data_IF_751131630630
#
_entry.id   IF_751131630630
#
_cell.length_a   1.000
_cell.length_b   1.000
_cell.length_c   1.000
_cell.angle_alpha   90.00
_cell.angle_beta   90.00
_cell.angle_gamma   90.00
#
_symmetry.space_group_name_H-M   'P 1'
#
loop_
_entity.id
_entity.type
_entity.pdbx_description
1 polymer ?
#
# COMPACT_ATOMS: atom_id res chain seq x y z
N UNK A 1 0.21 37.43 3.95
CA UNK A 1 -1.15 37.04 4.67
C UNK A 1 -2.12 36.22 3.67
N UNK A 2 -2.61 35.26 4.11
CA UNK A 2 -3.48 34.32 3.40
C UNK A 2 -5.30 35.25 3.24
N UNK A 3 -5.73 35.54 2.66
CA UNK A 3 -7.45 36.11 2.11
C UNK A 3 -8.42 34.84 2.12
N UNK A 4 -7.98 34.31 1.38
CA UNK A 4 -9.13 33.22 0.93
C UNK A 4 -8.26 32.00 0.63
N UNK A 5 -9.16 30.81 0.76
CA UNK A 5 -9.25 29.80 0.40
C UNK A 5 -10.03 28.89 -0.84
N UNK A 6 -9.89 28.24 -1.70
CA UNK A 6 -10.85 27.46 -1.91
C UNK A 6 -10.76 26.10 -1.28
N UNK A 7 -11.61 25.20 -1.22
CA UNK A 7 -11.63 23.93 -0.67
C UNK A 7 -10.79 22.90 -0.62
N UNK A 8 -10.59 22.69 -1.83
CA UNK A 8 -9.15 21.70 -2.21
C UNK A 8 -9.41 20.39 -2.35
N UNK A 9 -8.66 19.63 -3.39
CA UNK A 9 -9.43 18.39 -4.43
C UNK A 9 -10.79 18.79 -5.16
N UNK A 10 -10.85 19.80 -5.96
CA UNK A 10 -11.27 20.46 -6.85
C UNK A 10 -11.16 19.78 -8.41
N UNK A 11 -12.47 19.39 -8.60
CA UNK A 11 -12.24 18.44 -10.15
C UNK A 11 -13.88 18.68 -10.81
N UNK A 12 -13.44 18.33 -11.80
CA UNK A 12 -14.66 18.29 -13.13
C UNK A 12 -14.43 17.28 -14.10
N UNK A 13 -15.41 16.32 -14.52
CA UNK A 13 -15.64 15.52 -15.36
C UNK A 13 -14.69 15.20 -16.68
N UNK A 14 -13.73 14.31 -16.84
CA UNK A 14 -13.06 14.06 -17.92
C UNK A 14 -11.84 15.07 -17.94
N UNK A 15 -11.41 15.77 -16.93
CA UNK A 15 -10.02 16.17 -16.65
C UNK A 15 -9.00 15.74 -16.37
N UNK A 16 -7.91 16.52 -17.14
CA UNK A 16 -6.78 15.13 -16.73
C UNK A 16 -5.62 16.04 -15.44
N UNK A 17 -6.38 16.58 -14.75
CA UNK A 17 -5.81 17.65 -13.63
C UNK A 17 -7.04 17.69 -11.93
N UNK A 18 -6.59 17.56 -10.87
CA UNK A 18 -7.78 17.74 -9.75
C UNK A 18 -6.43 19.26 -9.27
N UNK A 19 -7.53 19.90 -8.96
CA UNK A 19 -7.16 21.26 -8.43
C UNK A 19 -7.00 20.68 -6.72
N UNK A 20 -5.35 20.59 -6.42
CA UNK A 20 -5.65 20.44 -5.27
C UNK A 20 -5.80 21.56 -3.45
N UNK A 21 -5.06 22.21 -4.22
CA UNK A 21 -5.50 23.56 -3.17
C UNK A 21 -5.64 24.95 -4.26
N UNK A 22 -5.85 25.93 -3.88
CA UNK A 22 -6.17 27.17 -4.10
C UNK A 22 -5.93 28.44 -3.51
N UNK A 23 -5.05 28.83 -2.81
CA UNK A 23 -5.13 30.36 -1.84
C UNK A 23 -4.76 31.67 -2.43
N UNK A 24 -5.40 32.49 -2.06
CA UNK A 24 -5.47 34.09 -2.23
C UNK A 24 -4.47 34.50 -1.07
N UNK A 25 -3.39 35.30 -1.62
CA UNK A 25 -2.23 36.18 -0.41
C UNK A 25 -2.55 37.42 -1.16
N UNK A 26 -1.88 38.28 -0.22
CA UNK A 26 -1.43 39.94 0.02
C UNK A 26 -0.11 39.87 0.72
N UNK A 27 1.02 40.19 -0.22
CA UNK A 27 2.56 40.36 0.12
C UNK A 27 2.62 41.09 1.00
N UNK A 28 3.04 40.48 2.11
CA UNK A 28 3.49 41.38 3.53
C UNK A 28 4.07 43.46 3.36
N UNK A 29 3.65 44.35 3.82
CA UNK A 29 3.94 45.33 3.47
C UNK A 29 3.73 46.02 1.96
N UNK A 30 2.59 45.47 1.37
CA UNK A 30 2.36 46.06 0.03
C UNK A 30 1.07 45.65 0.04
N UNK A 31 0.28 45.94 -1.30
CA UNK A 31 -0.91 46.15 -1.40
C UNK A 31 -0.95 44.50 -2.45
N UNK A 32 -0.05 44.36 -2.84
CA UNK A 32 -0.08 43.11 -4.21
C UNK A 32 -0.40 41.73 -3.92
N UNK A 33 -1.56 41.38 -4.35
CA UNK A 33 -2.36 39.92 -4.46
C UNK A 33 -1.82 39.19 -5.42
N UNK A 34 -1.84 37.81 -4.79
CA UNK A 34 -1.28 36.74 -6.10
C UNK A 34 -1.98 35.42 -5.18
N UNK A 35 -2.60 34.52 -6.45
CA UNK A 35 -2.67 33.18 -6.41
C UNK A 35 -1.50 32.45 -6.25
N UNK A 36 -1.89 31.18 -5.49
CA UNK A 36 -1.21 30.29 -6.28
C UNK A 36 -2.15 29.07 -6.21
N UNK A 37 -2.06 28.25 -6.73
CA UNK A 37 -2.98 26.66 -7.34
C UNK A 37 -1.88 25.93 -7.14
N UNK A 38 -2.19 24.72 -7.05
CA UNK A 38 -1.45 23.71 -6.82
C UNK A 38 -2.73 22.72 -7.52
N UNK A 39 -1.77 22.06 -8.69
CA UNK A 39 -2.51 21.10 -9.27
C UNK A 39 -2.01 19.81 -9.62
N UNK A 40 -2.47 18.59 -9.63
CA UNK A 40 -2.01 16.99 -9.21
C UNK A 40 -2.79 16.78 -11.14
N UNK A 41 -1.52 15.88 -11.62
CA UNK A 41 -1.78 15.12 -12.89
C UNK A 41 -3.02 13.92 -12.44
N UNK A 42 -3.91 13.76 -13.09
CA UNK A 42 -4.28 12.33 -13.02
C UNK A 42 -4.48 11.35 -14.23
N UNK A 43 -3.77 11.88 -15.17
CA UNK A 43 -3.75 11.39 -16.55
C UNK A 43 -2.23 10.34 -16.46
N UNK A 44 -2.16 9.35 -17.45
CA UNK A 44 -0.99 8.75 -17.61
C UNK A 44 -0.13 9.17 -18.48
N UNK A 45 -0.53 10.25 -19.02
CA UNK A 45 -0.01 10.96 -20.02
C UNK A 45 0.92 12.02 -18.96
N UNK A 46 1.78 12.37 -19.18
CA UNK A 46 2.79 13.84 -18.70
C UNK A 46 2.37 15.02 -18.82
N UNK A 47 2.24 15.49 -18.67
CA UNK A 47 1.63 17.32 -18.99
C UNK A 47 2.93 17.95 -18.95
N UNK A 48 2.78 18.98 -19.70
CA UNK A 48 3.78 20.18 -19.98
C UNK A 48 3.66 21.55 -20.14
N UNK A 49 2.29 21.82 -19.66
CA UNK A 49 1.73 22.51 -20.04
C UNK A 49 0.45 23.17 -19.74
N UNK A 50 -0.36 24.14 -19.17
CA UNK A 50 -1.65 24.34 -18.38
C UNK A 50 -1.88 25.45 -18.31
N UNK A 51 -3.21 26.01 -18.79
CA UNK A 51 -3.27 27.35 -19.04
C UNK A 51 -4.72 27.46 -18.17
N UNK A 52 -4.62 29.38 -17.50
CA UNK A 52 -5.82 28.89 -16.34
C UNK A 52 -6.51 30.78 -16.20
N UNK A 53 -7.35 30.68 -16.72
CA UNK A 53 -7.93 31.97 -16.56
C UNK A 53 -8.25 32.11 -14.96
N UNK A 54 -8.11 32.95 -14.07
CA UNK A 54 -8.75 33.90 -12.95
C UNK A 54 -9.48 34.93 -12.93
N UNK A 55 -10.97 34.71 -12.86
CA UNK A 55 -11.92 35.10 -12.11
C UNK A 55 -11.79 36.28 -10.81
N UNK A 56 -11.71 37.52 -10.78
CA UNK A 56 -11.42 38.49 -9.48
C UNK A 56 -12.42 38.81 -8.64
N UNK A 57 -12.82 38.80 -8.07
CA UNK A 57 -13.94 39.18 -7.13
C UNK A 57 -13.78 39.83 -5.90
N UNK A 58 -14.60 41.16 -5.64
CA UNK A 58 -14.23 41.48 -4.63
C UNK A 58 -14.64 41.13 -3.36
N UNK A 59 -15.01 41.63 -1.95
CA UNK A 59 -16.38 41.13 -0.80
C UNK A 59 -17.32 41.26 -1.04
N UNK A 60 -18.13 42.15 -2.10
CA UNK A 60 -18.88 41.74 -2.08
C UNK A 60 -19.76 41.17 -3.10
N UNK A 61 -18.81 40.20 -3.85
CA UNK A 61 -18.86 39.09 -4.40
C UNK A 61 -18.71 39.57 -6.34
N UNK A 62 -18.79 41.32 -6.58
CA UNK A 62 -19.29 41.81 -7.41
C UNK A 62 -17.49 41.14 -8.49
N UNK A 63 -17.62 41.05 -9.59
CA UNK A 63 -16.22 40.80 -10.29
C UNK A 63 -15.59 41.90 -10.43
N UNK A 64 -14.27 41.87 -10.45
CA UNK A 64 -13.71 43.26 -10.73
C UNK A 64 -12.25 42.93 -11.47
N UNK A 65 -12.53 43.15 -12.65
CA UNK A 65 -12.02 43.27 -13.88
C UNK A 65 -12.16 42.87 -15.13
N UNK A 66 -11.60 42.58 -15.90
CA UNK A 66 -11.05 41.35 -16.74
C UNK A 66 -10.72 39.99 -16.01
N UNK A 67 -10.12 38.91 -16.42
CA UNK A 67 -9.68 37.38 -15.87
C UNK A 67 -8.51 37.87 -16.51
N UNK A 68 -7.21 37.34 -15.09
CA UNK A 68 -5.78 36.90 -15.44
C UNK A 68 -5.84 35.54 -15.88
N UNK A 69 -5.45 35.66 -17.52
CA UNK A 69 -4.92 34.47 -17.94
C UNK A 69 -2.88 34.17 -17.53
N UNK A 70 -2.73 32.76 -16.81
CA UNK A 70 -1.56 32.49 -16.63
C UNK A 70 -1.13 30.88 -17.15
N UNK A 71 -0.34 30.69 -17.94
CA UNK A 71 -0.04 29.82 -18.51
C UNK A 71 1.38 28.74 -17.42
N UNK A 72 1.70 28.09 -17.47
CA UNK A 72 2.13 27.17 -15.84
C UNK A 72 2.84 26.23 -17.81
N UNK A 73 4.00 26.53 -17.50
CA UNK A 73 5.01 25.71 -18.28
C UNK A 73 6.65 25.78 -17.87
N UNK A 74 7.26 24.40 -18.41
CA UNK A 74 8.67 24.29 -18.14
C UNK A 74 9.14 23.33 -17.95
N UNK A 75 8.51 22.33 -16.84
CA UNK A 75 8.63 21.28 -16.02
C UNK A 75 7.47 20.57 -16.69
N UNK A 76 8.11 19.11 -16.43
CA UNK A 76 7.45 18.06 -16.89
C UNK A 76 6.49 16.93 -15.87
N UNK A 77 5.32 16.77 -16.19
CA UNK A 77 4.33 16.92 -14.63
C UNK A 77 3.96 15.31 -14.70
N UNK A 78 4.92 14.45 -14.29
CA UNK A 78 4.04 12.81 -14.49
C UNK A 78 2.80 12.50 -13.82
N UNK A 79 2.49 11.24 -14.01
CA UNK A 79 1.05 10.76 -13.29
C UNK A 79 0.76 10.89 -11.70
N UNK A 80 -0.11 11.64 -11.08
CA UNK A 80 -0.07 11.96 -9.60
C UNK A 80 0.89 12.58 -9.12
N UNK A 81 2.10 13.24 -10.13
CA UNK A 81 2.57 14.19 -9.34
C UNK A 81 2.12 15.67 -9.42
N UNK A 82 2.47 16.27 -8.65
CA UNK A 82 1.87 18.03 -8.19
C UNK A 82 2.59 19.35 -8.66
N UNK A 83 2.30 20.25 -8.86
CA UNK A 83 2.71 21.47 -9.90
C UNK A 83 2.09 22.87 -9.11
N UNK A 84 2.65 23.90 -9.71
CA UNK A 84 2.29 25.22 -9.44
C UNK A 84 2.35 26.07 -7.77
N UNK A 85 2.67 25.10 -6.73
CA UNK A 85 3.14 25.14 -5.33
C UNK A 85 3.65 26.73 -5.00
N UNK A 86 4.71 26.56 -6.23
CA UNK A 86 6.39 27.77 -6.34
C UNK A 86 5.46 28.97 -7.21
N UNK A 87 4.86 28.91 -7.65
CA UNK A 87 4.36 29.75 -8.55
C UNK A 87 2.89 31.11 -8.49
N UNK A 88 3.54 32.13 -8.34
CA UNK A 88 2.77 33.37 -7.74
C UNK A 88 1.94 34.01 -9.17
N UNK A 89 0.67 33.50 -9.27
CA UNK A 89 -0.23 34.26 -9.99
C UNK A 89 -0.91 35.85 -9.78
N UNK A 90 -0.06 36.80 -10.14
CA UNK A 90 -0.37 37.70 -9.77
C UNK A 90 -1.51 38.51 -10.09
N UNK A 91 -2.32 39.47 -9.55
CA UNK A 91 -3.66 39.93 -9.92
C UNK A 91 -3.30 41.02 -9.58
N UNK A 92 -4.22 41.60 -10.62
CA UNK A 92 -4.19 43.65 -11.18
C UNK A 92 -4.84 44.64 -10.24
N UNK A 93 -5.93 43.85 -9.25
CA UNK A 93 -6.84 44.29 -8.50
C UNK A 93 -6.96 44.30 -7.08
N UNK A 94 -6.34 45.16 -6.48
CA UNK A 94 -6.28 45.45 -4.87
C UNK A 94 -7.48 44.85 -4.44
N UNK A 95 -8.62 45.39 -4.63
CA UNK A 95 -9.63 45.24 -3.97
C UNK A 95 -10.63 43.09 -4.14
N UNK A 96 -9.20 43.04 -4.74
CA UNK A 96 -9.83 41.12 -4.78
C UNK A 96 -9.96 40.82 -3.14
N UNK A 97 -10.71 39.73 -3.44
CA UNK A 97 -11.10 39.36 -2.08
C UNK A 97 -11.47 37.77 -2.12
N UNK A 98 -11.92 37.30 -3.32
CA UNK A 98 -11.93 35.76 -3.49
C UNK A 98 -11.54 35.43 -5.38
N UNK A 99 -11.48 34.29 -5.85
CA UNK A 99 -11.43 33.98 -6.96
C UNK A 99 -11.60 32.67 -7.65
N UNK A 100 -12.24 32.84 -8.61
CA UNK A 100 -12.37 31.42 -9.32
C UNK A 100 -11.75 31.10 -10.49
N UNK A 101 -10.64 29.90 -10.50
CA UNK A 101 -10.35 29.62 -11.06
C UNK A 101 -10.81 28.39 -12.41
N UNK A 102 -10.52 29.13 -14.04
CA UNK A 102 -11.13 28.04 -14.91
C UNK A 102 -10.10 27.52 -15.31
N UNK A 103 -9.74 26.43 -15.34
CA UNK A 103 -8.52 25.43 -16.28
C UNK A 103 -8.90 25.55 -17.72
N UNK A 104 -8.62 26.22 -18.55
CA UNK A 104 -8.94 26.47 -20.26
C UNK A 104 -8.29 25.06 -20.83
N UNK A 105 -6.65 24.58 -20.96
CA UNK A 105 -6.29 23.85 -21.86
C UNK A 105 -5.36 23.27 -21.08
N UNK A 106 -4.65 21.80 -21.26
CA UNK A 106 -3.66 21.42 -21.29
C UNK A 106 -2.56 20.34 -22.00
N UNK A 107 -1.85 20.29 -21.90
CA UNK A 107 -0.56 19.92 -23.64
C UNK A 107 -0.29 19.18 -22.70
N UNK A 108 -0.10 17.26 -23.59
CA UNK A 108 0.61 16.45 -22.69
C UNK A 108 2.32 16.42 -23.68
N UNK A 109 2.82 15.68 -23.15
CA UNK A 109 4.09 15.33 -23.94
C UNK A 109 4.32 14.50 -24.97
N UNK A 110 2.87 13.81 -25.37
CA UNK A 110 2.62 13.42 -26.71
C UNK A 110 2.56 14.63 -27.77
N UNK A 111 2.14 15.39 -27.35
CA UNK A 111 1.34 16.74 -28.65
C UNK A 111 -0.13 16.60 -28.76
N UNK A 112 -0.55 15.31 -28.22
CA UNK A 112 -2.28 15.67 -27.14
C UNK A 112 -2.66 16.95 -26.35
N UNK A 113 -3.59 17.37 -26.92
CA UNK A 113 -4.12 18.51 -25.82
C UNK A 113 -5.62 18.54 -25.20
N UNK A 114 -5.81 18.67 -24.04
CA UNK A 114 -7.00 18.69 -23.43
C UNK A 114 -7.55 20.43 -23.37
N UNK A 115 -9.47 20.29 -23.73
CA UNK A 115 -9.72 21.24 -23.49
C UNK A 115 -11.06 21.27 -22.76
N UNK A 116 -10.95 22.71 -22.27
CA UNK A 116 -12.67 23.03 -21.24
C UNK A 116 -13.56 23.49 -22.23
N UNK A 117 -13.94 23.15 -23.40
CA UNK A 117 -14.63 23.42 -24.22
C UNK A 117 -15.97 24.10 -24.34
N UNK A 118 -16.58 23.56 -22.68
CA UNK A 118 -17.88 23.95 -22.22
C UNK A 118 -17.41 25.15 -21.40
N UNK A 119 -16.44 25.61 -21.01
CA UNK A 119 -15.62 26.50 -19.39
C UNK A 119 -16.59 25.99 -18.35
N UNK A 120 -16.72 24.65 -18.04
CA UNK A 120 -16.95 24.01 -16.68
C UNK A 120 -16.25 24.71 -15.72
N UNK A 121 -16.41 24.53 -14.25
CA UNK A 121 -16.06 25.17 -13.24
C UNK A 121 -15.23 23.77 -12.38
N UNK A 122 -14.51 24.03 -11.74
CA UNK A 122 -14.31 22.64 -10.64
C UNK A 122 -14.73 22.95 -9.50
N UNK A 123 -15.53 21.83 -9.23
CA UNK A 123 -16.26 21.58 -7.84
C UNK A 123 -15.55 20.27 -6.65
N UNK A 124 -15.80 21.11 -5.56
CA UNK A 124 -15.04 20.25 -4.66
C UNK A 124 -15.27 18.48 -4.22
N UNK A 125 -14.71 17.65 -4.59
CA UNK A 125 -14.91 16.29 -3.96
C UNK A 125 -15.60 16.41 -2.92
N UNK A 126 -16.62 15.28 -3.06
CA UNK A 126 -17.39 14.84 -1.65
C UNK A 126 -16.05 14.23 -0.61
N UNK A 127 -16.60 14.56 0.56
CA UNK A 127 -15.33 14.01 1.69
C UNK A 127 -15.61 12.29 1.95
N UNK A 128 -14.87 11.72 1.43
CA UNK A 128 -14.44 10.51 1.59
C UNK A 128 -15.35 9.69 3.10
N UNK A 129 -15.92 8.94 3.66
CA UNK A 129 -15.79 7.98 4.63
C UNK A 129 -15.47 7.31 5.17
N UNK A 130 -15.00 7.12 6.94
CA UNK A 130 -14.23 6.15 7.11
C UNK A 130 -14.75 4.78 7.44
N UNK A 131 -14.17 3.83 7.00
CA UNK A 131 -15.41 2.50 6.94
C UNK A 131 -15.21 1.99 7.78
N UNK A 132 -14.84 2.54 8.87
CA UNK A 132 -15.23 2.29 10.49
C UNK A 132 -16.46 2.46 11.22
N UNK A 133 -17.37 3.49 9.87
CA UNK A 133 -18.81 3.52 10.18
C UNK A 133 -19.97 2.65 9.93
N UNK A 134 -19.31 1.71 8.96
CA UNK A 134 -19.97 0.48 8.71
C UNK A 134 -19.61 -0.52 9.38
N UNK A 135 -18.13 -1.19 9.31
CA UNK A 135 -17.51 -2.03 10.31
C UNK A 135 -16.64 -0.84 11.23
N UNK A 136 -17.60 -1.28 12.42
CA UNK A 136 -17.60 -0.61 13.81
C UNK A 136 -16.50 -1.71 14.97
N UNK A 137 -16.86 -3.24 14.51
CA UNK A 137 -15.92 -4.10 15.00
C UNK A 137 -14.75 -4.51 14.41
N UNK A 138 -13.62 -4.55 15.66
CA UNK A 138 -12.41 -5.15 14.99
C UNK A 138 -12.39 -6.07 13.77
N UNK A 139 -13.07 -7.34 14.10
CA UNK A 139 -12.89 -8.60 13.32
C UNK A 139 -13.65 -8.45 11.77
N UNK A 140 -14.76 -7.07 11.94
CA UNK A 140 -15.25 -6.74 10.45
C UNK A 140 -14.09 -5.81 9.55
N UNK A 141 -13.39 -5.18 10.59
CA UNK A 141 -12.73 -4.04 9.95
C UNK A 141 -10.91 -4.54 9.25
N UNK A 142 -10.86 -6.07 9.80
CA UNK A 142 -9.89 -7.09 9.75
C UNK A 142 -10.27 -8.09 8.52
N UNK A 143 -11.14 -8.30 8.27
CA UNK A 143 -11.99 -8.41 6.29
C UNK A 143 -11.97 -7.79 5.69
N UNK A 144 -12.56 -6.39 5.86
CA UNK A 144 -11.83 -5.42 5.57
C UNK A 144 -11.00 -4.84 4.21
N UNK A 145 -10.12 -5.19 5.20
CA UNK A 145 -8.79 -4.97 4.93
C UNK A 145 -7.81 -6.49 4.81
N UNK A 146 -8.71 -7.82 4.76
CA UNK A 146 -8.20 -9.31 4.08
C UNK A 146 -8.59 -8.96 2.77
N UNK A 147 -9.89 -8.44 2.33
CA UNK A 147 -10.57 -8.54 0.68
C UNK A 147 -9.77 -7.39 0.06
N UNK A 148 -9.19 -6.16 0.88
CA UNK A 148 -8.70 -5.24 0.16
C UNK A 148 -7.12 -5.66 0.33
N UNK A 149 -6.67 -4.43 1.54
CA UNK A 149 -5.70 -4.78 1.56
C UNK A 149 -5.37 -3.92 3.25
N UNK A 150 -4.43 -3.63 3.90
CA UNK A 150 -4.09 -3.28 4.97
C UNK A 150 -4.44 -1.21 5.16
N UNK A 151 -3.89 -1.10 4.21
CA UNK A 151 -4.27 0.54 4.05
C UNK A 151 -5.84 1.11 3.71
N UNK A 152 -6.68 0.07 3.81
CA UNK A 152 -8.39 -0.06 3.81
C UNK A 152 -8.50 0.49 4.77
N UNK A 153 -9.01 2.20 5.03
CA UNK A 153 -9.54 2.94 6.13
C UNK A 153 -11.07 3.90 5.65
N UNK A 154 -11.16 3.96 4.57
CA UNK A 154 -12.00 4.74 4.09
C UNK A 154 -13.14 3.46 3.18
N UNK A 155 -14.18 4.00 2.61
CA UNK A 155 -15.24 3.79 1.73
C UNK A 155 -14.98 3.96 0.20
N UNK A 156 -15.01 2.92 -0.26
CA UNK A 156 -14.94 3.37 -1.75
C UNK A 156 -16.10 4.20 -2.49
N UNK A 157 -15.75 4.94 -3.46
CA UNK A 157 -16.66 6.00 -4.14
C UNK A 157 -16.58 6.11 -5.26
N UNK A 158 -17.75 5.43 -6.32
CA UNK A 158 -17.67 6.61 -7.83
C UNK A 158 -17.73 7.84 -7.62
N UNK A 159 -17.21 8.62 -8.45
CA UNK A 159 -17.54 10.29 -8.42
C UNK A 159 -17.02 10.38 -9.95
N UNK A 160 -18.35 10.00 -10.96
CA UNK A 160 -18.41 10.21 -12.76
C UNK A 160 -16.77 9.06 -13.30
N UNK A 161 -16.12 9.72 -14.00
CA UNK A 161 -14.91 9.03 -14.60
C UNK A 161 -13.92 8.60 -13.16
N UNK A 162 -13.88 9.69 -11.83
CA UNK A 162 -13.18 8.98 -10.75
C UNK A 162 -13.69 7.98 -10.23
N UNK A 163 -12.74 7.68 -9.22
CA UNK A 163 -13.05 6.74 -7.92
C UNK A 163 -11.73 7.01 -6.87
N UNK A 164 -12.57 7.01 -5.74
CA UNK A 164 -12.00 6.92 -4.43
C UNK A 164 -11.27 5.77 -4.04
N UNK A 165 -10.50 5.37 -3.78
CA UNK A 165 -9.65 3.76 -2.93
C UNK A 165 -9.94 3.94 -1.69
N UNK A 166 -10.28 2.76 -1.54
CA UNK A 166 -10.14 2.55 0.18
C UNK A 166 -9.00 3.17 0.83
N UNK A 167 -8.27 3.57 0.29
CA UNK A 167 -6.71 3.91 1.00
C UNK A 167 -6.48 5.43 0.83
N UNK A 168 -7.91 6.14 0.37
CA UNK A 168 -7.88 6.96 0.31
C UNK A 168 -7.46 8.16 -0.61
N UNK A 169 -6.76 7.27 -1.41
CA UNK A 169 -6.25 7.93 -3.09
C UNK A 169 -7.58 8.01 -4.50
N UNK A 170 -7.17 8.82 -5.22
CA UNK A 170 -7.88 9.29 -6.12
C UNK A 170 -7.43 8.91 -7.42
N UNK A 171 -8.19 7.78 -7.99
CA UNK A 171 -8.03 7.15 -9.68
C UNK A 171 -8.84 7.62 -10.62
N UNK A 172 -8.61 7.60 -11.81
CA UNK A 172 -8.72 7.28 -12.59
C UNK A 172 -9.00 5.82 -13.81
N UNK A 173 -7.75 5.24 -13.97
CA UNK A 173 -7.35 3.88 -13.93
C UNK A 173 -8.10 2.66 -13.11
N UNK A 174 -8.17 1.55 -13.41
CA UNK A 174 -8.74 0.09 -13.27
C UNK A 174 -7.97 -0.49 -11.51
N UNK A 175 -6.75 0.00 -11.77
CA UNK A 175 -5.76 0.13 -10.32
C UNK A 175 -5.57 1.28 -9.52
N UNK A 176 -5.76 0.84 -8.30
CA UNK A 176 -5.08 1.57 -7.16
C UNK A 176 -3.74 2.45 -7.78
N UNK A 177 -3.47 3.71 -8.09
CA UNK A 177 -1.98 3.92 -8.21
C UNK A 177 -0.99 4.06 -6.90
N UNK A 178 -1.82 3.97 -5.85
CA UNK A 178 -0.95 4.22 -4.34
C UNK A 178 -1.21 1.96 -3.88
N UNK A 179 -2.38 1.86 -3.71
CA UNK A 179 -2.35 0.63 -3.05
C UNK A 179 -2.34 -0.96 -4.16
N UNK A 180 -2.12 -0.40 -4.91
CA UNK A 180 -2.43 -1.64 -5.90
C UNK A 180 -3.61 -2.33 -6.11
N UNK A 181 -5.10 -1.94 -4.86
CA UNK A 181 -6.16 -2.89 -5.08
C UNK A 181 -6.89 -2.13 -6.47
N UNK A 182 -7.43 -3.48 -6.97
CA UNK A 182 -8.97 -2.89 -8.39
C UNK A 182 -9.39 -1.99 -7.60
N UNK A 183 -10.33 -1.64 -8.84
CA UNK A 183 -11.43 -1.12 -8.69
C UNK A 183 -12.35 -2.38 -8.43
N UNK A 184 -13.09 -3.45 -8.83
CA UNK A 184 -13.35 -4.33 -8.67
C UNK A 184 -13.46 -4.89 -7.34
N UNK A 185 -11.99 -4.98 -6.61
CA UNK A 185 -11.69 -5.55 -5.62
C UNK A 185 -12.07 -4.46 -4.10
N UNK A 186 -12.30 -3.76 -4.59
CA UNK A 186 -11.71 -2.20 -3.85
C UNK A 186 -13.97 -2.30 -3.52
N UNK A 187 -14.64 -1.80 -4.74
CA UNK A 187 -15.84 -1.89 -4.40
C UNK A 187 -16.64 -3.35 -4.28
N UNK A 188 -16.35 -4.72 -4.77
CA UNK A 188 -16.36 -6.14 -4.14
C UNK A 188 -16.48 -5.91 -2.50
N UNK A 189 -15.32 -5.65 -1.96
CA UNK A 189 -15.62 -5.73 -0.16
C UNK A 189 -16.87 -4.60 0.46
N UNK A 190 -17.47 -3.74 -0.68
CA UNK A 190 -18.82 -3.21 0.37
C UNK A 190 -20.29 -4.13 -0.16
N UNK A 191 -19.84 -4.83 -1.31
CA UNK A 191 -20.77 -5.66 -0.81
C UNK A 191 -21.48 -6.48 0.08
N UNK A 192 -22.29 -6.40 1.08
CA UNK A 192 -22.58 -6.91 2.28
C UNK A 192 -23.03 -8.21 1.93
N UNK A 193 -23.31 -9.37 1.26
CA UNK A 193 -23.53 -10.35 0.81
C UNK A 193 -22.52 -11.16 1.08
N UNK A 194 -21.69 -10.60 -0.33
CA UNK A 194 -20.12 -11.05 -0.25
C UNK A 194 -19.43 -11.21 1.16
N UNK A 195 -18.81 -9.59 1.76
CA UNK A 195 -18.53 -9.59 2.56
C UNK A 195 -19.32 -10.30 4.06
N UNK A 196 -20.74 -10.77 4.33
CA UNK A 196 -20.82 -11.45 5.19
C UNK A 196 -20.62 -13.23 4.95
N UNK A 197 -20.78 -13.81 4.10
CA UNK A 197 -19.88 -15.02 3.10
C UNK A 197 -18.29 -15.27 3.67
N UNK A 198 -17.44 -14.05 3.41
CA UNK A 198 -16.44 -14.29 3.48
C UNK A 198 -15.64 -14.05 4.91
N UNK A 199 -16.43 -13.70 5.60
CA UNK A 199 -16.47 -13.23 7.29
C UNK A 199 -16.91 -14.53 7.53
N UNK A 200 -18.02 -15.18 7.62
CA UNK A 200 -18.24 -16.36 7.90
C UNK A 200 -17.40 -17.41 7.60
N UNK A 201 -16.77 -17.73 6.57
CA UNK A 201 -15.93 -18.88 5.99
C UNK A 201 -14.60 -18.62 6.58
N UNK A 202 -13.93 -17.05 6.58
CA UNK A 202 -12.26 -17.03 8.14
C UNK A 202 -12.72 -17.31 8.88
N UNK A 203 -14.28 -16.98 9.94
CA UNK A 203 -14.44 -17.47 11.41
C UNK A 203 -14.69 -19.01 11.58
N UNK A 204 -15.12 -19.47 10.17
CA UNK A 204 -15.43 -21.15 10.64
C UNK A 204 -14.22 -21.79 10.67
N UNK A 205 -13.16 -21.01 9.67
CA UNK A 205 -11.95 -21.72 9.22
C UNK A 205 -10.67 -21.54 10.88
N UNK A 206 -10.96 -20.52 11.03
CA UNK A 206 -10.20 -19.60 12.29
C UNK A 206 -10.82 -20.97 13.46
N UNK A 207 -11.74 -20.55 14.00
CA UNK A 207 -12.76 -21.46 14.72
C UNK A 207 -11.94 -23.57 15.02
N UNK A 208 -12.08 -24.04 13.59
CA UNK A 208 -11.72 -25.45 13.33
C UNK A 208 -9.91 -25.18 13.83
N UNK A 209 -9.41 -24.44 12.76
CA UNK A 209 -7.57 -24.33 13.13
C UNK A 209 -7.29 -24.33 15.13
N UNK A 210 -7.92 -23.79 15.52
CA UNK A 210 -7.95 -23.01 16.92
C UNK A 210 -8.59 -24.69 18.00
N UNK A 211 -9.32 -25.50 17.58
CA UNK A 211 -9.66 -26.50 17.81
C UNK A 211 -8.79 -27.49 17.19
N UNK A 212 -8.70 -27.61 16.23
CA UNK A 212 -7.16 -28.66 15.95
C UNK A 212 -5.46 -28.12 16.41
N UNK A 213 -5.74 -27.24 16.74
CA UNK A 213 -4.19 -26.40 17.52
C UNK A 213 -4.53 -27.06 19.31
N UNK A 214 -5.40 -27.13 19.70
CA UNK A 214 -5.44 -27.65 21.32
C UNK A 214 -5.92 -29.42 21.27
N UNK A 215 -6.74 -29.47 20.62
CA UNK A 215 -6.07 -31.11 20.48
C UNK A 215 -4.83 -31.71 20.40
N UNK A 216 -3.66 -30.91 19.15
CA UNK A 216 -2.47 -30.74 19.49
C UNK A 216 -1.32 -30.38 20.22
N UNK A 217 -1.74 -29.69 21.03
CA UNK A 217 -1.60 -29.19 22.64
C UNK A 217 -2.24 -30.16 23.58
N UNK A 218 -2.97 -30.25 23.84
CA UNK A 218 -3.52 -31.62 24.70
C UNK A 218 -2.94 -32.83 24.38
N UNK A 219 -2.21 -33.35 23.06
CA UNK A 219 -1.56 -35.00 22.91
C UNK A 219 -0.04 -34.75 23.13
N UNK A 220 0.60 -33.15 22.97
CA UNK A 220 1.82 -33.16 23.38
C UNK A 220 2.44 -33.39 24.25
N UNK A 221 2.07 -33.53 25.62
CA UNK A 221 2.47 -34.26 26.83
C UNK A 221 2.67 -35.64 26.72
N UNK A 222 1.59 -36.35 26.39
CA UNK A 222 1.30 -37.39 26.37
C UNK A 222 2.30 -38.06 25.35
N UNK A 223 2.72 -37.62 24.29
CA UNK A 223 3.50 -38.28 22.95
C UNK A 223 4.96 -38.02 24.05
N UNK A 224 5.30 -37.07 24.72
CA UNK A 224 6.58 -36.39 25.30
C UNK A 224 7.13 -37.94 26.27
N UNK A 225 5.44 -37.80 26.75
CA UNK A 225 6.05 -38.63 27.77
C UNK A 225 6.26 -40.43 27.71
N UNK A 226 5.53 -40.70 26.56
CA UNK A 226 5.65 -41.91 25.95
C UNK A 226 6.82 -42.07 25.51
N UNK A 227 8.02 -41.25 24.74
CA UNK A 227 9.11 -41.18 24.23
C UNK A 227 9.89 -41.16 25.13
N UNK A 228 9.53 -40.84 26.25
CA UNK A 228 10.64 -40.78 27.79
C UNK A 228 10.78 -42.51 28.29
N UNK A 229 9.45 -42.71 27.96
CA UNK A 229 8.99 -44.31 28.76
C UNK A 229 9.75 -45.48 27.61
N UNK A 230 9.61 -45.19 26.60
CA UNK A 230 10.82 -46.03 25.41
C UNK A 230 12.09 -45.80 25.32
N UNK A 231 12.43 -44.61 25.63
CA UNK A 231 14.41 -44.52 25.58
C UNK A 231 14.30 -45.16 27.22
N UNK A 232 13.28 -45.13 27.95
CA UNK A 232 13.83 -45.58 29.28
C UNK A 232 14.07 -47.01 29.47
N UNK A 233 13.17 -47.84 28.45
CA UNK A 233 13.26 -49.46 28.03
C UNK A 233 14.35 -49.63 27.54
N UNK A 234 14.77 -48.47 26.46
CA UNK A 234 16.26 -48.59 25.87
C UNK A 234 17.05 -49.07 26.61
N UNK A 235 17.19 -48.03 27.53
CA UNK A 235 18.15 -48.08 28.02
C UNK A 235 18.78 -49.46 28.98
N UNK A 236 17.30 -49.42 29.57
CA UNK A 236 16.81 -50.81 30.21
C UNK A 236 17.21 -52.02 29.86
N UNK A 237 16.95 -52.50 29.14
CA UNK A 237 17.45 -53.78 27.61
C UNK A 237 18.81 -53.23 27.69
N UNK A 238 19.69 -52.45 27.31
CA UNK A 238 21.15 -52.72 27.27
C UNK A 238 21.41 -52.95 28.35
N UNK A 239 21.51 -52.15 29.58
CA UNK A 239 21.86 -52.34 30.82
C UNK A 239 21.64 -54.17 31.53
N UNK A 240 20.25 -54.73 30.97
CA UNK A 240 20.52 -55.81 31.12
C UNK A 240 21.42 -56.99 30.50
N UNK A 241 21.22 -56.52 29.08
CA UNK A 241 22.17 -57.44 28.23
C UNK A 241 23.84 -57.49 28.83
N UNK A 242 23.80 -55.76 29.15
CA UNK A 242 25.57 -55.79 29.74
C UNK A 242 25.50 -56.16 31.07
N UNK A 243 25.05 -56.69 31.93
CA UNK A 243 24.91 -57.82 32.87
C UNK A 243 25.08 -59.39 32.71
N UNK A 244 24.40 -59.76 31.78
CA UNK A 244 24.25 -60.85 31.61
C UNK A 244 25.36 -61.67 30.60
N UNK A 245 25.95 -60.73 29.98
CA UNK A 245 27.54 -60.77 29.25
C UNK A 245 28.85 -60.44 30.33
N UNK A 246 28.29 -60.45 32.25
CA UNK A 246 29.28 -60.44 32.70
C UNK A 246 29.46 -61.54 33.91
N UNK A 247 29.05 -62.58 33.39
CA UNK A 247 28.67 -63.73 34.63
C UNK A 247 29.00 -64.76 34.47
N UNK A 248 29.91 -65.27 33.12
CA UNK A 248 29.94 -66.29 32.53
C UNK A 248 30.92 -66.29 31.50
N UNK A 249 32.33 -66.54 32.10
CA UNK A 249 33.62 -67.07 31.55
C UNK A 249 34.81 -66.94 32.13
N UNK A 250 35.65 -68.53 32.57
CA UNK A 250 37.07 -68.24 33.27
C UNK A 250 37.47 -69.49 32.46
N UNK A 251 39.03 -68.99 31.71
CA UNK A 251 39.58 -70.27 31.85
C UNK A 251 39.62 -70.74 29.97
N UNK A 252 40.44 -71.45 29.67
CA UNK A 252 41.73 -70.98 29.31
C UNK A 252 42.27 -71.12 27.83
N UNK A 253 43.62 -70.92 27.60
CA UNK A 253 44.20 -70.75 26.17
C UNK A 253 44.08 -71.59 25.46
N UNK A 254 45.18 -71.95 24.25
CA UNK A 254 45.56 -71.11 23.88
C UNK A 254 45.05 -70.18 22.41
N UNK A 255 45.77 -70.18 21.51
CA UNK A 255 47.42 -70.22 20.56
C UNK A 255 47.67 -69.27 19.71
N UNK A 256 48.59 -69.54 18.64
CA UNK A 256 49.61 -68.86 17.97
C UNK A 256 48.64 -68.15 16.65
N UNK A 257 49.44 -67.00 16.18
CA UNK A 257 49.18 -66.45 15.00
C UNK A 257 50.17 -65.23 14.93
N UNK A 258 51.48 -65.08 14.16
CA UNK A 258 52.26 -63.79 14.19
C UNK A 258 51.91 -62.45 13.26
N UNK A 259 51.71 -61.26 13.43
CA UNK A 259 51.14 -60.26 12.42
C UNK A 259 51.66 -59.10 12.62
N UNK A 260 52.97 -58.81 13.70
CA UNK A 260 54.17 -57.81 13.89
C UNK A 260 53.76 -56.07 12.55
N UNK A 261 53.12 -55.27 13.85
CA UNK A 261 53.35 -53.81 13.23
C UNK A 261 53.23 -52.94 12.37
N UNK A 262 52.67 -51.79 12.03
CA UNK A 262 53.09 -50.51 12.89
C UNK A 262 52.36 -49.26 12.61
N UNK A 263 52.16 -48.62 13.73
CA UNK A 263 52.05 -46.79 13.79
C UNK A 263 51.18 -46.06 12.92
N UNK A 264 51.01 -44.88 13.94
CA UNK A 264 50.60 -43.75 13.22
C UNK A 264 48.74 -44.01 12.46
N UNK A 265 47.79 -42.82 13.00
CA UNK A 265 47.44 -41.55 13.73
C UNK A 265 47.54 -40.48 13.52
N UNK A 266 46.42 -39.93 14.17
CA UNK A 266 46.29 -38.14 13.86
C UNK A 266 45.16 -37.84 12.23
N UNK A 267 44.39 -36.96 12.81
CA UNK A 267 43.70 -35.80 13.01
C UNK A 267 43.21 -35.06 11.52
N UNK A 268 42.28 -34.07 11.19
CA UNK A 268 41.96 -33.08 10.24
C UNK A 268 41.95 -33.63 9.17
N UNK A 269 40.29 -33.47 9.04
CA UNK A 269 39.31 -31.90 8.89
C UNK A 269 39.25 -31.41 7.55
N UNK A 270 38.21 -30.99 6.96
CA UNK A 270 37.28 -30.22 6.01
C UNK A 270 38.01 -29.99 5.19
N UNK A 271 37.77 -30.25 4.06
CA UNK A 271 37.17 -29.38 2.34
C UNK A 271 36.37 -30.26 1.60
N UNK A 272 35.12 -29.18 1.32
CA UNK A 272 35.51 -28.28 0.35
C UNK A 272 35.42 -28.97 -1.08
N UNK A 273 34.19 -29.14 -1.85
CA UNK A 273 34.07 -29.77 -3.21
C UNK A 273 32.85 -29.33 -4.17
N UNK A 274 32.75 -28.05 -4.58
CA UNK A 274 31.79 -27.52 -5.57
C UNK A 274 32.40 -27.71 -6.72
N UNK A 275 31.81 -28.55 -7.33
CA UNK A 275 32.26 -28.49 -9.10
C UNK A 275 31.03 -28.86 -10.00
N UNK A 276 31.03 -27.57 -11.27
CA UNK A 276 29.84 -27.29 -11.74
C UNK A 276 29.77 -28.30 -13.29
N UNK A 277 28.84 -27.68 -14.41
CA UNK A 277 28.38 -28.26 -15.82
C UNK A 277 27.66 -29.27 -15.57
N UNK A 278 26.76 -29.19 -16.60
CA UNK A 278 26.66 -29.42 -17.78
C UNK A 278 25.56 -28.71 -18.09
N UNK A 279 25.25 -27.68 -18.99
CA UNK A 279 24.23 -27.24 -20.22
C UNK A 279 23.84 -28.56 -20.91
N UNK A 280 22.81 -28.35 -21.38
CA UNK A 280 22.35 -28.43 -22.79
C UNK A 280 20.90 -27.83 -23.33
N UNK A 281 20.82 -27.11 -24.40
CA UNK A 281 19.96 -26.68 -25.01
C UNK A 281 18.61 -26.43 -24.61
#
# INVERSE_FOLDING_TARGET
MILFELRGNEYMHDCPLLLKSGSLFEAGGTRHKYVVLVFRNLSMKKVISAEVALYAFDSGKIQVGGATTHHYAGETVGEGEEFGENEEIRLSYDRTAMFVPLLVNVTFEDGSMWKNANHTLFRPLPRQEEAAGIFPLPELMKQYQIEINEEAVYLPRQIGDLWLCACGEINTEESCRRCHATHEQVFRATDMDYFKKRLQERLQTEALQQKLQEKKRRRRPFLILLALIVVLLALLSVFLLGKAGKSGARREETDSGAGRSKVASADASVSSGAIASADAS
#
